data_IF_151323837692
#
_entry.id   IF_151323837692
#
_cell.length_a   1.000
_cell.length_b   1.000
_cell.length_c   1.000
_cell.angle_alpha   90.00
_cell.angle_beta   90.00
_cell.angle_gamma   90.00
#
_symmetry.space_group_name_H-M   'P 1'
#
loop_
_entity.id
_entity.type
_entity.pdbx_description
1 polymer ?
#
# COMPACT_ATOMS: atom_id res chain seq x y z
N UNK A 1 -6.38 10.35 2.00
CA UNK A 1 -7.33 10.60 0.99
C UNK A 1 -6.45 10.51 -0.15
N UNK A 2 -6.97 9.32 -1.32
CA UNK A 2 -5.94 9.64 -2.30
C UNK A 2 -6.32 10.55 -3.41
N UNK A 3 -5.65 11.52 -3.90
CA UNK A 3 -5.67 12.65 -4.87
C UNK A 3 -5.00 12.12 -6.52
N UNK A 4 -5.80 12.17 -7.14
CA UNK A 4 -5.43 11.89 -8.54
C UNK A 4 -3.88 13.36 -9.06
N UNK A 5 -3.45 12.87 -10.01
CA UNK A 5 -2.35 13.68 -10.73
C UNK A 5 -2.08 13.16 -12.11
N UNK A 6 -2.06 13.82 -12.75
CA UNK A 6 -1.67 13.73 -14.40
C UNK A 6 0.18 13.73 -14.03
N UNK A 7 0.22 12.90 -15.43
CA UNK A 7 2.06 12.55 -15.90
C UNK A 7 2.67 14.14 -16.04
N UNK A 8 2.15 15.57 -16.46
CA UNK A 8 2.20 16.31 -16.17
C UNK A 8 2.67 16.64 -14.97
N UNK A 9 1.60 17.39 -14.01
CA UNK A 9 1.88 17.25 -12.43
C UNK A 9 3.02 16.81 -11.82
N UNK A 10 3.15 15.33 -11.72
CA UNK A 10 3.94 14.85 -11.55
C UNK A 10 5.33 15.09 -11.90
N UNK A 11 5.55 15.60 -13.25
CA UNK A 11 6.87 15.87 -13.64
C UNK A 11 7.71 17.80 -13.05
N UNK A 12 6.09 18.67 -13.11
CA UNK A 12 6.48 19.82 -12.69
C UNK A 12 6.67 20.14 -11.21
N UNK A 13 5.69 18.94 -10.39
CA UNK A 13 5.74 19.27 -9.14
C UNK A 13 6.33 17.95 -8.41
N UNK A 14 7.30 17.04 -8.60
CA UNK A 14 7.46 16.15 -8.22
C UNK A 14 8.59 16.00 -6.84
N UNK A 15 9.53 17.08 -6.60
CA UNK A 15 10.15 17.24 -5.35
C UNK A 15 8.79 17.62 -4.28
N UNK A 16 7.67 18.47 -4.37
CA UNK A 16 7.11 18.34 -3.31
C UNK A 16 5.91 17.02 -3.62
N UNK A 17 5.55 16.28 -4.29
CA UNK A 17 4.94 15.18 -4.49
C UNK A 17 5.86 14.10 -3.87
N UNK A 18 6.67 13.91 -4.10
CA UNK A 18 8.11 13.17 -3.44
C UNK A 18 7.96 12.98 -1.34
N UNK A 19 8.18 14.82 -1.52
CA UNK A 19 8.23 14.82 0.08
C UNK A 19 7.08 14.57 0.80
N UNK A 20 5.91 15.00 0.24
CA UNK A 20 4.35 14.40 0.35
C UNK A 20 4.18 12.68 0.62
N UNK A 21 4.84 12.10 -0.50
CA UNK A 21 4.29 10.72 -0.32
C UNK A 21 5.66 10.31 0.65
N UNK A 22 6.91 10.86 0.92
CA UNK A 22 7.57 10.57 2.56
C UNK A 22 7.01 11.07 3.47
N UNK A 23 5.56 11.67 3.63
CA UNK A 23 5.30 12.01 4.79
C UNK A 23 3.56 10.90 5.23
N UNK A 24 3.62 10.10 3.77
CA UNK A 24 2.67 9.39 4.17
C UNK A 24 1.58 10.06 2.93
N UNK A 25 1.48 10.68 2.17
CA UNK A 25 0.50 11.11 1.06
C UNK A 25 0.51 9.54 -0.17
N UNK A 26 -0.92 9.59 -0.21
CA UNK A 26 -0.61 8.17 -1.41
C UNK A 26 -1.91 8.99 -2.75
N UNK A 27 -1.36 9.12 -4.00
CA UNK A 27 -1.51 9.73 -5.27
C UNK A 27 -2.18 8.78 -5.83
N UNK A 28 -2.76 9.38 -6.97
CA UNK A 28 -3.13 8.03 -8.52
C UNK A 28 -2.87 8.65 -9.44
N UNK A 29 -1.63 8.43 -10.15
CA UNK A 29 -0.98 8.73 -11.14
C UNK A 29 -2.00 8.60 -12.37
N UNK A 30 -2.95 9.41 -13.14
CA UNK A 30 -3.53 9.22 -14.28
C UNK A 30 -2.56 9.76 -15.69
N UNK A 31 -3.64 8.88 -16.75
CA UNK A 31 -2.92 9.85 -18.40
C UNK A 31 -4.28 9.86 -19.01
N UNK A 32 -4.68 10.86 -19.04
CA UNK A 32 -5.75 11.48 -19.99
C UNK A 32 -7.15 11.16 -18.98
N UNK A 33 -7.17 11.25 -18.16
CA UNK A 33 -8.13 10.87 -16.75
C UNK A 33 -8.32 9.28 -16.75
N UNK A 34 -7.58 8.49 -17.42
CA UNK A 34 -7.05 7.55 -16.69
C UNK A 34 -6.36 6.43 -15.71
N UNK A 35 -6.58 6.46 -14.66
CA UNK A 35 -5.49 5.63 -13.62
C UNK A 35 -4.79 4.53 -14.52
N UNK A 36 -3.27 5.12 -14.19
CA UNK A 36 -2.46 4.06 -14.33
C UNK A 36 -1.27 3.40 -13.31
N UNK A 37 -1.26 4.36 -12.10
CA UNK A 37 -0.25 3.65 -11.12
C UNK A 37 -0.92 4.74 -9.76
N UNK A 38 -0.98 3.78 -8.55
CA UNK A 38 -0.54 4.24 -7.56
C UNK A 38 0.93 5.02 -6.69
N UNK A 39 1.17 5.86 -6.19
CA UNK A 39 2.25 6.06 -5.58
C UNK A 39 1.74 6.38 -4.37
N UNK A 40 2.73 5.54 -3.48
CA UNK A 40 1.96 5.06 -2.36
C UNK A 40 3.54 4.99 -1.64
N UNK A 41 3.62 5.49 -0.16
CA UNK A 41 4.88 5.98 0.34
C UNK A 41 5.40 4.36 0.29
N UNK A 42 6.39 4.16 0.09
CA UNK A 42 7.43 2.94 1.06
C UNK A 42 7.11 2.53 2.39
N UNK A 43 6.08 2.13 2.58
CA UNK A 43 5.83 1.43 4.22
C UNK A 43 6.24 0.14 4.42
N UNK A 44 7.42 0.34 5.28
CA UNK A 44 8.02 -0.92 6.08
C UNK A 44 6.55 -1.60 7.09
N UNK A 45 5.69 -2.08 5.96
CA UNK A 45 4.60 -2.49 6.56
C UNK A 45 5.29 -3.66 6.64
N UNK A 46 5.05 -4.05 8.58
CA UNK A 46 5.59 -5.28 9.12
C UNK A 46 5.30 -7.06 8.24
N UNK A 47 5.82 -6.82 7.70
CA UNK A 47 6.45 -8.39 7.27
C UNK A 47 5.70 -9.36 7.78
N UNK A 48 5.97 -8.95 9.42
CA UNK A 48 5.30 -10.01 10.40
C UNK A 48 4.52 -9.40 11.34
N UNK A 49 3.31 -9.75 11.29
CA UNK A 49 3.08 -9.06 12.47
C UNK A 49 2.52 -10.62 13.43
N UNK A 50 3.23 -9.71 15.23
CA UNK A 50 3.02 -11.28 16.55
C UNK A 50 1.33 -11.51 16.22
N UNK A 51 1.22 -12.44 16.39
CA UNK A 51 -0.11 -13.49 17.01
C UNK A 51 -1.08 -12.73 17.49
N UNK A 52 -0.60 -12.68 18.43
CA UNK A 52 -1.50 -11.58 19.64
C UNK A 52 -1.89 -10.11 19.33
N UNK A 53 -0.34 -9.34 18.86
CA UNK A 53 -1.11 -7.85 18.26
C UNK A 53 -2.45 -8.44 17.06
N UNK A 54 -2.15 -9.42 16.17
CA UNK A 54 -3.11 -9.42 15.34
C UNK A 54 -4.43 -9.62 15.81
N UNK A 55 -4.21 -10.83 17.46
CA UNK A 55 -5.57 -10.84 17.84
C UNK A 55 -6.41 -9.34 18.34
N UNK A 56 -5.59 -8.82 18.63
CA UNK A 56 -5.60 -7.16 19.70
C UNK A 56 -6.39 -6.37 17.97
N UNK A 57 -5.45 -6.38 17.18
CA UNK A 57 -6.40 -5.70 16.36
C UNK A 57 -7.51 -6.40 14.92
N UNK A 58 -7.84 -7.83 15.42
CA UNK A 58 -9.07 -8.11 15.20
C UNK A 58 -10.09 -7.91 15.53
N UNK A 59 -10.09 -8.31 17.09
CA UNK A 59 -11.01 -8.24 18.35
C UNK A 59 -11.94 -7.07 18.08
N UNK A 60 -11.80 -5.61 17.49
CA UNK A 60 -12.94 -4.75 17.26
C UNK A 60 -13.68 -4.88 16.00
N UNK A 61 -13.47 -6.08 15.27
CA UNK A 61 -14.17 -5.78 14.17
C UNK A 61 -15.49 -7.28 14.19
N UNK A 62 -16.38 -6.84 13.26
CA UNK A 62 -17.46 -7.78 13.12
C UNK A 62 -17.33 -9.81 13.67
N UNK A 63 -17.94 -10.69 13.83
CA UNK A 63 -17.50 -12.10 13.45
C UNK A 63 -17.67 -12.26 12.33
N UNK A 64 -16.68 -12.29 11.36
CA UNK A 64 -16.87 -12.94 9.84
C UNK A 64 -16.37 -14.34 9.56
N UNK A 65 -17.07 -15.03 8.42
CA UNK A 65 -16.48 -16.66 8.84
C UNK A 65 -15.11 -16.67 8.15
N UNK A 66 -14.40 -17.37 8.93
CA UNK A 66 -12.76 -17.67 8.48
C UNK A 66 -12.46 -18.19 7.30
N UNK A 67 -13.58 -18.94 6.44
CA UNK A 67 -12.65 -19.74 5.24
C UNK A 67 -13.33 -19.09 4.05
N UNK A 68 -14.15 -18.30 4.45
CA UNK A 68 -14.27 -16.85 3.54
C UNK A 68 -13.43 -15.77 3.68
N UNK A 69 -12.82 -15.45 5.02
CA UNK A 69 -11.69 -14.49 4.75
C UNK A 69 -10.17 -15.35 4.49
N UNK A 70 -9.80 -16.13 4.92
CA UNK A 70 -9.02 -16.91 4.33
C UNK A 70 -8.67 -16.68 2.84
N UNK A 71 -10.11 -17.26 2.60
CA UNK A 71 -9.74 -17.59 0.80
C UNK A 71 -9.82 -15.78 -0.07
N UNK A 72 -10.48 -15.19 0.56
CA UNK A 72 -9.94 -13.50 0.65
C UNK A 72 -8.79 -13.09 0.26
N UNK A 73 -8.05 -13.43 1.16
CA UNK A 73 -7.15 -12.76 1.79
C UNK A 73 -5.76 -13.38 0.46
N UNK A 74 -5.92 -15.03 0.61
CA UNK A 74 -5.42 -15.67 -0.18
C UNK A 74 -5.32 -15.20 -1.42
N UNK A 75 -6.50 -14.55 -2.41
CA UNK A 75 -6.36 -13.85 -3.33
C UNK A 75 -6.20 -12.55 -3.70
N UNK A 76 -5.71 -12.05 -2.45
CA UNK A 76 -5.62 -10.32 -2.19
C UNK A 76 -3.91 -9.86 -2.01
N UNK A 77 -3.42 -10.93 -1.22
CA UNK A 77 -2.03 -11.07 -0.82
C UNK A 77 -0.81 -11.78 -1.89
N UNK A 78 -0.78 -11.14 -3.17
CA UNK A 78 -0.40 -11.28 -4.12
C UNK A 78 1.17 -10.74 -3.41
N UNK A 79 2.27 -11.32 -3.48
CA UNK A 79 3.64 -10.68 -3.15
C UNK A 79 4.13 -9.13 -3.86
N UNK A 80 4.97 -8.44 -2.78
CA UNK A 80 5.28 -7.13 -3.51
C UNK A 80 6.01 -7.43 -4.69
N UNK A 81 5.40 -6.78 -5.90
CA UNK A 81 5.95 -7.34 -7.29
C UNK A 81 7.87 -6.54 -7.38
N UNK A 82 7.93 -5.57 -6.48
CA UNK A 82 9.15 -5.00 -5.89
C UNK A 82 10.23 -5.49 -5.14
N UNK A 83 9.51 -6.75 -4.14
CA UNK A 83 10.56 -7.01 -3.47
C UNK A 83 11.70 -8.00 -4.20
N UNK A 84 13.33 -7.43 -4.52
CA UNK A 84 14.03 -8.24 -4.69
C UNK A 84 14.48 -9.35 -3.71
N UNK A 85 14.90 -10.47 -4.32
CA UNK A 85 15.24 -11.54 -3.71
C UNK A 85 16.83 -11.12 -3.25
N UNK A 86 16.98 -10.47 -1.80
CA UNK A 86 18.16 -10.96 -1.06
C UNK A 86 18.76 -9.67 -0.22
N UNK A 87 17.16 -8.42 -0.41
CA UNK A 87 18.06 -7.37 0.37
C UNK A 87 17.99 -7.26 1.87
N UNK A 88 19.42 -7.03 2.66
CA UNK A 88 19.75 -7.07 4.00
C UNK A 88 19.06 -6.40 4.59
N UNK A 89 18.89 -6.62 6.18
CA UNK A 89 18.41 -6.15 6.79
C UNK A 89 19.48 -4.93 7.59
N UNK A 90 18.58 -3.47 7.12
CA UNK A 90 18.86 -2.73 8.04
C UNK A 90 18.62 -2.05 9.24
#
# INVERSE_FOLDING_TARGET
>A
MVRQITQHELCDDMPNIMRAVEEGDSFVLTRNGTPVADIVPHSRMPTFVPLGELIELLGDLPPEDPERFFTAVGRAAAPDPHRGPGEPEQ
#
